data_IF_554401828072
#
_entry.id   IF_554401828072
#
_cell.length_a   1.000
_cell.length_b   1.000
_cell.length_c   1.000
_cell.angle_alpha   90.00
_cell.angle_beta   90.00
_cell.angle_gamma   90.00
#
_symmetry.space_group_name_H-M   'P 1'
#
loop_
_entity.id
_entity.type
_entity.pdbx_description
1 polymer ?
#
# COMPACT_ATOMS: atom_id res chain seq x y z
N UNK A 1 28.33 2.31 9.07
CA UNK A 1 28.10 2.91 9.07
C UNK A 1 25.75 3.21 9.31
N UNK A 2 26.04 3.19 9.72
CA UNK A 2 24.86 3.02 9.34
C UNK A 2 23.70 3.88 9.62
N UNK A 3 22.80 3.70 8.83
CA UNK A 3 22.01 4.10 8.30
C UNK A 3 20.94 4.74 9.89
N UNK A 4 20.96 5.52 9.99
CA UNK A 4 19.13 5.90 11.45
C UNK A 4 18.08 5.61 10.27
N UNK A 5 18.44 5.45 9.18
CA UNK A 5 16.61 5.67 8.54
C UNK A 5 15.82 4.45 9.11
N UNK A 6 14.58 4.87 8.79
CA UNK A 6 13.96 4.04 9.50
C UNK A 6 13.04 3.42 7.87
N UNK A 7 11.96 2.22 7.88
CA UNK A 7 11.41 2.12 6.57
C UNK A 7 10.32 1.16 6.96
N UNK A 8 8.72 2.44 6.62
CA UNK A 8 7.97 2.39 6.48
C UNK A 8 6.88 1.78 5.80
N UNK A 9 6.03 0.52 6.42
CA UNK A 9 5.18 0.52 4.78
C UNK A 9 3.90 0.50 5.56
N UNK A 10 2.78 1.46 4.34
CA UNK A 10 2.04 1.93 4.58
C UNK A 10 0.62 1.46 3.73
N UNK A 11 -0.54 0.80 4.25
CA UNK A 11 -1.41 0.01 3.66
C UNK A 11 -2.88 0.58 3.75
N UNK A 12 -3.55 1.53 2.99
CA UNK A 12 -4.39 1.88 3.06
C UNK A 12 -5.66 1.10 2.36
N UNK A 13 -7.10 1.07 2.93
CA UNK A 13 -7.87 0.43 2.15
C UNK A 13 -9.56 1.15 1.92
N UNK A 14 -9.92 1.80 0.89
CA UNK A 14 -11.04 2.35 0.89
C UNK A 14 -12.20 1.89 -0.06
N UNK A 15 -13.31 2.39 -0.20
CA UNK A 15 -14.32 1.88 -0.82
C UNK A 15 -14.37 1.20 -1.88
N UNK A 16 -13.25 1.77 -3.05
CA UNK A 16 -13.32 2.19 -4.10
C UNK A 16 -11.32 1.50 -4.35
N UNK A 17 -10.33 2.08 -3.79
CA UNK A 17 -8.70 2.05 -3.54
C UNK A 17 -8.02 0.89 -2.54
N UNK A 18 -7.20 0.43 -2.79
CA UNK A 18 -6.49 -0.32 -2.25
C UNK A 18 -5.09 -0.17 -2.76
N UNK A 19 -4.55 0.08 -1.59
CA UNK A 19 -3.11 1.18 -1.40
C UNK A 19 -2.03 0.95 -0.72
N UNK A 20 -0.60 0.86 -1.37
CA UNK A 20 0.80 0.65 -0.35
C UNK A 20 1.33 1.25 -1.07
N UNK A 21 2.51 1.61 0.43
CA UNK A 21 3.75 3.16 0.13
C UNK A 21 4.75 2.48 0.96
N UNK A 22 5.90 2.52 0.51
CA UNK A 22 6.68 2.58 1.38
C UNK A 22 7.76 3.80 1.30
N UNK A 23 7.99 3.87 2.74
CA UNK A 23 8.33 5.69 2.93
C UNK A 23 9.72 5.24 3.77
N UNK A 24 10.53 6.17 3.57
CA UNK A 24 12.32 6.03 4.03
C UNK A 24 12.16 7.47 5.49
N UNK A 25 12.33 7.10 6.47
CA UNK A 25 12.19 8.72 7.67
C UNK A 25 13.61 8.70 8.40
N UNK A 26 14.45 9.61 7.62
CA UNK A 26 15.98 9.92 8.57
C UNK A 26 15.76 11.32 9.11
N UNK A 27 15.62 11.55 10.48
CA UNK A 27 16.09 13.38 11.08
C UNK A 27 15.73 14.17 10.30
N UNK A 28 14.36 13.68 10.42
CA UNK A 28 13.08 15.09 9.76
C UNK A 28 12.76 14.69 8.59
N UNK A 29 13.54 13.93 7.79
CA UNK A 29 13.39 14.03 6.48
C UNK A 29 12.55 13.14 6.22
N UNK A 30 11.46 12.87 5.19
CA UNK A 30 11.03 11.76 4.76
C UNK A 30 10.92 11.48 3.05
N UNK A 31 11.11 10.36 2.26
CA UNK A 31 11.18 10.44 1.68
C UNK A 31 9.99 9.11 0.70
N UNK A 32 9.16 8.81 0.16
CA UNK A 32 8.89 8.31 -0.82
C UNK A 32 9.24 7.80 -1.63
N UNK A 33 9.40 6.15 -1.10
CA UNK A 33 10.64 4.74 -2.07
C UNK A 33 9.35 4.44 -3.29
N UNK A 34 8.07 4.03 -3.15
CA UNK A 34 6.83 3.74 -3.34
C UNK A 34 5.87 3.94 -3.09
N UNK A 35 5.12 3.88 -3.69
CA UNK A 35 3.25 4.42 -3.92
C UNK A 35 2.69 3.31 -5.08
N UNK A 36 1.90 2.25 -5.18
CA UNK A 36 1.10 1.73 -5.62
C UNK A 36 -0.22 1.91 -5.55
N UNK A 37 -0.93 2.37 -6.17
CA UNK A 37 -2.70 2.28 -5.93
C UNK A 37 -3.29 1.46 -6.66
N UNK A 38 -4.73 0.56 -6.86
CA UNK A 38 -5.35 0.03 -7.43
C UNK A 38 -7.07 0.49 -6.84
N UNK A 39 -7.51 0.89 -8.10
CA UNK A 39 -9.02 1.47 -8.18
C UNK A 39 -9.93 0.25 -8.71
N UNK A 40 -10.94 0.71 -8.26
CA UNK A 40 -11.90 -0.76 -7.78
C UNK A 40 -13.25 -0.25 -8.79
N UNK A 41 -13.38 0.90 -9.43
CA UNK A 41 -14.20 1.74 -10.07
C UNK A 41 -14.83 0.64 -11.34
N UNK A 42 -14.07 0.05 -12.05
CA UNK A 42 -14.67 -0.75 -12.90
C UNK A 42 -15.48 -1.83 -12.29
N UNK A 43 -15.10 -2.01 -11.31
CA UNK A 43 -15.79 -3.52 -11.01
C UNK A 43 -17.18 -3.08 -10.46
N UNK A 44 -17.41 -2.08 -9.55
CA UNK A 44 -18.00 -1.51 -8.72
C UNK A 44 -19.57 -0.87 -9.99
N UNK A 45 -18.59 0.15 -11.06
CA UNK A 45 -19.95 0.54 -11.78
C UNK A 45 -20.43 -0.87 -12.56
N UNK A 46 -20.14 -1.82 -13.03
CA UNK A 46 -20.35 -3.12 -13.25
C UNK A 46 -21.84 -3.65 -12.32
N UNK A 47 -22.05 -3.06 -11.25
CA UNK A 47 -23.22 -3.41 -10.17
C UNK A 47 -23.98 -1.59 -9.74
N UNK A 48 -23.49 -1.07 -10.97
CA UNK A 48 -24.23 0.16 -10.44
C UNK A 48 -24.10 1.26 -9.01
N UNK A 49 -22.59 0.80 -8.06
CA UNK A 49 -21.89 1.70 -7.49
C UNK A 49 -21.14 0.65 -6.63
N UNK A 50 -20.95 1.26 -5.62
CA UNK A 50 -20.26 0.32 -4.66
C UNK A 50 -20.93 -0.78 -3.92
N UNK A 51 -20.42 -1.67 -3.73
CA UNK A 51 -21.44 -2.97 -2.93
C UNK A 51 -20.23 -3.88 -1.64
N UNK A 52 -20.61 -3.57 -0.57
CA UNK A 52 -19.78 -3.27 0.38
C UNK A 52 -18.92 -4.82 0.47
N UNK A 53 -19.82 -5.81 0.15
CA UNK A 53 -19.43 -7.39 0.43
C UNK A 53 -18.57 -7.15 -0.82
N UNK A 54 -18.31 -7.15 -2.11
CA UNK A 54 -17.69 -6.80 -3.14
C UNK A 54 -16.67 -6.17 -2.74
N UNK A 55 -16.47 -4.69 -2.37
CA UNK A 55 -14.84 -4.29 -1.74
C UNK A 55 -14.24 -5.10 -0.96
N UNK A 56 -15.20 -5.06 -0.04
CA UNK A 56 -13.94 -6.05 1.08
C UNK A 56 -13.44 -7.10 0.43
N UNK A 57 -14.05 -7.85 -0.37
CA UNK A 57 -13.61 -9.10 -1.45
C UNK A 57 -12.64 -8.48 -1.99
N UNK A 58 -12.10 -7.58 -3.25
CA UNK A 58 -11.30 -7.11 -3.91
C UNK A 58 -10.31 -6.69 -2.87
N UNK A 59 -10.48 -5.90 -1.62
CA UNK A 59 -9.29 -5.03 -0.97
C UNK A 59 -8.52 -6.54 -0.52
N UNK A 60 -9.10 -7.48 -0.21
CA UNK A 60 -8.61 -8.80 0.45
C UNK A 60 -7.78 -9.69 -0.95
N UNK A 61 -8.12 -9.62 -2.03
CA UNK A 61 -7.33 -9.90 -3.09
C UNK A 61 -6.23 -8.58 -3.55
N UNK A 62 -6.52 -7.68 -3.28
CA UNK A 62 -5.62 -7.06 -4.10
C UNK A 62 -4.32 -6.06 -3.04
N UNK A 63 -5.12 -6.70 -1.82
CA UNK A 63 -3.33 -6.37 -0.94
C UNK A 63 -1.98 -6.87 -1.00
N UNK A 64 -2.40 -8.18 -1.21
CA UNK A 64 -0.89 -8.80 -1.73
C UNK A 64 -0.63 -8.02 -2.70
N UNK A 65 -1.19 -7.83 -4.20
CA UNK A 65 -0.90 -6.87 -5.16
C UNK A 65 0.13 -5.69 -5.31
N UNK A 66 -0.63 -5.19 -4.18
CA UNK A 66 -0.46 -3.72 -3.88
C UNK A 66 1.08 -3.68 -3.12
N UNK A 67 0.80 -4.54 -2.10
CA UNK A 67 2.21 -4.48 -1.28
C UNK A 67 3.15 -5.36 -2.12
N UNK A 68 3.36 -6.82 -2.65
CA UNK A 68 4.16 -7.06 -3.59
C UNK A 68 4.84 -5.86 -4.38
N UNK A 69 4.15 -5.23 -5.06
CA UNK A 69 4.69 -4.32 -6.22
C UNK A 69 5.32 -3.24 -5.58
N UNK A 70 4.52 -2.15 -4.73
CA UNK A 70 5.46 -1.48 -3.61
C UNK A 70 6.71 -1.85 -3.06
N UNK A 71 6.62 -2.89 -2.79
CA UNK A 71 8.51 -3.64 -2.47
C UNK A 71 8.67 -3.42 -3.55
N UNK A 72 8.54 -4.12 -4.60
CA UNK A 72 9.77 -4.24 -5.87
C UNK A 72 9.72 -2.93 -6.65
N UNK A 73 8.97 -1.83 -6.34
CA UNK A 73 9.38 -0.45 -7.37
C UNK A 73 10.42 0.04 -5.91
N UNK A 74 10.36 0.13 -4.57
CA UNK A 74 11.32 0.67 -3.94
C UNK A 74 12.24 0.11 -3.50
N UNK A 75 12.65 -1.59 -4.56
CA UNK A 75 13.43 -2.35 -3.74
C UNK A 75 14.20 -2.20 -2.25
N UNK A 76 13.25 -3.00 -2.00
CA UNK A 76 13.20 -3.13 -0.38
C UNK A 76 12.30 -4.55 0.18
N UNK A 77 13.12 -4.98 0.63
CA UNK A 77 12.39 -6.38 1.40
C UNK A 77 11.92 -6.54 2.53
N UNK A 78 10.84 -7.13 3.05
CA UNK A 78 10.04 -7.31 3.92
C UNK A 78 11.06 -7.19 5.68
N UNK A 79 12.11 -7.78 5.56
CA UNK A 79 12.88 -7.67 6.04
C UNK A 79 13.63 -6.66 6.92
N UNK A 80 13.32 -5.37 5.82
CA UNK A 80 14.02 -4.20 5.98
C UNK A 80 12.81 -2.67 6.59
N UNK A 81 11.09 -3.63 7.01
CA UNK A 81 10.68 -2.82 7.17
C UNK A 81 10.97 -2.69 9.02
N UNK A 82 10.19 -1.49 9.61
CA UNK A 82 10.99 -1.30 11.03
C UNK A 82 8.85 -1.03 11.48
N UNK A 83 8.26 -0.52 10.33
CA UNK A 83 7.20 -0.19 11.23
C UNK A 83 6.17 -0.53 10.02
N UNK A 84 4.93 -0.94 10.22
CA UNK A 84 3.53 -1.06 9.49
C UNK A 84 2.51 -0.23 9.58
N UNK A 85 1.97 0.91 8.97
CA UNK A 85 0.59 1.74 9.50
C UNK A 85 -0.57 1.24 8.42
N UNK A 86 -1.42 0.80 9.18
CA UNK A 86 -2.76 0.29 8.48
C UNK A 86 -3.60 1.19 8.62
N UNK A 87 -4.65 1.60 7.62
CA UNK A 87 -5.78 2.48 7.86
C UNK A 87 -7.22 1.64 7.26
#
# INVERSE_FOLDING_TARGET
MKSSARVILGIESSCDDTAASIVSYEENNSKILSSVVVNQNTLHEKYGGVVPEIAARAHAERVDDVVTNAFKEAKVVLANVDLIGVT
#
